data_IF_639683252956
#
_entry.id   IF_639683252956
#
_cell.length_a   1.000
_cell.length_b   1.000
_cell.length_c   1.000
_cell.angle_alpha   90.00
_cell.angle_beta   90.00
_cell.angle_gamma   90.00
#
_symmetry.space_group_name_H-M   'P 1'
#
loop_
_entity.id
_entity.type
_entity.pdbx_description
1 polymer ?
#
# COMPACT_ATOMS: atom_id res chain seq x y z
N UNK A 1 -8.75 16.90 -6.90
CA UNK A 1 -9.01 15.68 -7.35
C UNK A 1 -7.44 14.55 -7.41
N UNK A 2 -7.51 13.35 -7.89
CA UNK A 2 -5.98 12.75 -8.13
C UNK A 2 -5.90 13.10 -9.70
N UNK A 3 -4.96 13.36 -9.62
CA UNK A 3 -3.82 13.27 -10.76
C UNK A 3 -4.17 11.95 -11.89
N UNK A 4 -4.43 10.94 -11.14
CA UNK A 4 -4.09 9.69 -11.98
C UNK A 4 -5.43 9.07 -12.28
N UNK A 5 -6.37 9.97 -12.78
CA UNK A 5 -7.40 9.90 -13.45
C UNK A 5 -7.60 9.33 -14.82
N UNK A 6 -8.09 7.84 -14.89
CA UNK A 6 -8.03 7.53 -16.28
C UNK A 6 -9.48 7.96 -17.37
N UNK A 7 -9.17 8.86 -18.34
CA UNK A 7 -10.19 9.46 -19.16
C UNK A 7 -10.10 7.98 -20.69
N UNK A 8 -11.30 7.44 -20.29
CA UNK A 8 -11.32 6.36 -21.98
C UNK A 8 -11.66 6.89 -22.83
N UNK A 9 -11.09 6.66 -24.47
CA UNK A 9 -11.70 7.34 -25.69
C UNK A 9 -12.88 6.80 -26.31
N UNK A 10 -13.42 6.13 -25.35
CA UNK A 10 -14.93 5.24 -25.80
C UNK A 10 -15.32 4.74 -24.34
N UNK A 11 -17.01 5.28 -24.14
CA UNK A 11 -17.40 4.53 -23.26
C UNK A 11 -18.77 3.80 -23.88
N UNK A 12 -19.07 2.89 -23.28
CA UNK A 12 -19.96 1.79 -23.45
C UNK A 12 -21.19 1.74 -22.33
N UNK A 13 -22.29 2.08 -22.80
CA UNK A 13 -23.66 2.81 -22.05
C UNK A 13 -24.36 1.31 -22.14
N UNK A 14 -24.86 0.92 -20.89
CA UNK A 14 -26.01 0.21 -21.16
C UNK A 14 -27.14 0.64 -20.04
N UNK A 15 -28.54 -0.10 -20.26
CA UNK A 15 -29.69 0.73 -19.77
C UNK A 15 -30.36 0.18 -18.76
N UNK A 16 -31.16 0.18 -17.43
CA UNK A 16 -32.18 -0.37 -17.36
C UNK A 16 -33.48 1.02 -17.76
N UNK A 17 -34.71 0.15 -17.62
CA UNK A 17 -36.30 1.07 -17.50
C UNK A 17 -36.20 1.41 -16.34
N UNK A 18 -36.79 2.96 -15.70
CA UNK A 18 -36.59 3.43 -14.68
C UNK A 18 -37.54 4.68 -14.80
N UNK A 19 -38.29 4.67 -14.11
CA UNK A 19 -40.10 5.60 -14.33
C UNK A 19 -39.87 6.78 -13.62
N UNK A 20 -38.85 7.13 -13.26
CA UNK A 20 -38.36 8.04 -11.83
C UNK A 20 -37.37 8.82 -12.77
N UNK A 21 -36.79 8.78 -14.11
CA UNK A 21 -36.06 9.95 -14.97
C UNK A 21 -36.86 10.41 -15.90
N UNK A 22 -36.18 11.66 -16.52
CA UNK A 22 -36.76 12.10 -17.73
C UNK A 22 -36.85 11.26 -19.12
N UNK A 23 -35.99 10.32 -19.28
CA UNK A 23 -35.99 9.58 -20.44
C UNK A 23 -36.62 8.07 -20.26
N UNK A 24 -36.90 7.43 -19.09
CA UNK A 24 -37.44 6.34 -18.37
C UNK A 24 -36.07 5.34 -18.65
N UNK A 25 -34.77 6.02 -18.85
CA UNK A 25 -33.18 5.53 -18.88
C UNK A 25 -32.79 5.15 -17.73
N UNK A 26 -32.32 4.68 -16.84
CA UNK A 26 -31.29 4.65 -16.33
C UNK A 26 -30.22 3.96 -16.79
N UNK A 27 -28.97 4.87 -16.99
CA UNK A 27 -27.10 4.09 -17.43
C UNK A 27 -26.76 3.67 -16.73
N UNK A 28 -25.79 2.83 -16.91
CA UNK A 28 -24.62 2.33 -16.07
C UNK A 28 -23.53 2.34 -17.16
N UNK A 29 -22.58 3.58 -16.99
CA UNK A 29 -21.37 3.67 -18.19
C UNK A 29 -20.14 2.85 -17.96
N UNK A 30 -19.84 2.24 -18.73
CA UNK A 30 -18.43 1.47 -18.32
C UNK A 30 -17.48 2.07 -19.70
N UNK A 31 -16.47 1.38 -19.96
CA UNK A 31 -15.56 2.02 -20.46
C UNK A 31 -14.48 1.39 -21.53
N UNK A 32 -13.91 1.40 -22.39
CA UNK A 32 -12.80 0.59 -22.83
C UNK A 32 -11.36 1.56 -22.63
N UNK A 33 -10.62 0.55 -21.80
CA UNK A 33 -9.37 0.89 -21.42
C UNK A 33 -8.70 0.85 -22.41
N UNK A 34 -6.80 1.55 -22.41
CA UNK A 34 -5.86 1.63 -23.21
C UNK A 34 -5.59 0.85 -24.01
N UNK A 35 -5.45 -0.62 -23.62
CA UNK A 35 -5.53 -1.85 -24.69
C UNK A 35 -6.95 -2.42 -25.23
N UNK A 36 -7.93 -1.47 -25.59
CA UNK A 36 -9.10 -1.63 -26.02
C UNK A 36 -9.97 -2.62 -25.11
N UNK A 37 -9.68 -3.37 -23.91
CA UNK A 37 -10.32 -3.90 -23.08
C UNK A 37 -11.33 -3.60 -22.47
N UNK A 38 -12.69 -3.66 -22.42
CA UNK A 38 -14.15 -3.59 -21.87
C UNK A 38 -13.74 -3.94 -20.40
N UNK A 39 -14.00 -2.86 -19.52
CA UNK A 39 -13.93 -2.90 -17.90
C UNK A 39 -15.25 -2.87 -17.30
N UNK A 40 -15.23 -3.67 -16.26
CA UNK A 40 -17.11 -3.88 -15.42
C UNK A 40 -17.65 -4.73 -16.75
N UNK A 41 -17.31 -5.34 -17.75
CA UNK A 41 -18.37 -6.04 -18.05
C UNK A 41 -19.27 -7.01 -17.43
N UNK A 42 -18.58 -7.81 -16.56
CA UNK A 42 -19.52 -8.43 -16.13
C UNK A 42 -20.87 -8.23 -15.64
N UNK A 43 -19.84 -7.32 -14.22
CA UNK A 43 -21.22 -6.77 -13.49
C UNK A 43 -21.94 -5.44 -14.37
N UNK A 44 -21.58 -5.27 -15.29
CA UNK A 44 -22.44 -4.43 -16.21
C UNK A 44 -23.18 -4.84 -17.24
N UNK A 45 -23.16 -6.48 -17.43
CA UNK A 45 -24.08 -7.19 -18.34
C UNK A 45 -25.26 -7.48 -17.14
N UNK A 46 -24.92 -8.20 -16.26
CA UNK A 46 -26.11 -8.87 -15.36
C UNK A 46 -26.61 -7.51 -14.17
N UNK A 47 -26.40 -6.31 -14.97
CA UNK A 47 -27.05 -4.92 -14.61
C UNK A 47 -27.92 -4.55 -15.43
N UNK A 48 -27.49 -4.62 -16.82
CA UNK A 48 -28.88 -4.34 -17.82
C UNK A 48 -29.62 -4.56 -17.90
N UNK A 49 -30.92 -3.90 -19.03
CA UNK A 49 -31.94 -5.33 -19.19
C UNK A 49 -31.29 -5.18 -20.51
N UNK A 50 -31.52 -6.17 -20.53
CA UNK A 50 -30.62 -7.11 -22.45
C UNK A 50 -31.59 -7.03 -23.26
N UNK A 51 -32.86 -6.68 -23.09
CA UNK A 51 -33.53 -6.37 -24.28
C UNK A 51 -33.75 -4.75 -25.34
N UNK A 52 -32.76 -4.11 -24.29
CA UNK A 52 -32.17 -2.66 -24.33
C UNK A 52 -30.91 -2.82 -25.53
N UNK A 53 -30.70 -2.53 -26.20
CA UNK A 53 -29.24 -2.44 -26.67
C UNK A 53 -28.02 -1.65 -26.40
N UNK A 54 -27.11 -2.06 -25.70
CA UNK A 54 -26.40 -1.01 -25.14
C UNK A 54 -26.16 -0.35 -26.30
N UNK A 55 -25.56 1.01 -26.15
CA UNK A 55 -24.70 2.01 -26.81
C UNK A 55 -23.43 2.40 -26.59
N UNK A 56 -22.61 2.39 -27.80
CA UNK A 56 -21.13 2.79 -27.99
C UNK A 56 -21.31 4.52 -28.44
N UNK A 57 -20.26 4.90 -27.76
CA UNK A 57 -20.28 6.59 -27.41
C UNK A 57 -18.75 7.62 -27.16
N UNK A 58 -18.04 8.06 -27.97
CA UNK A 58 -17.02 8.62 -28.05
C UNK A 58 -16.89 9.53 -27.11
N UNK A 59 -15.86 9.43 -25.95
CA UNK A 59 -16.20 9.76 -24.60
C UNK A 59 -15.06 11.75 -25.07
N UNK A 60 -15.50 12.48 -26.44
CA UNK A 60 -15.18 14.06 -26.11
C UNK A 60 -16.15 14.94 -25.51
N UNK A 61 -15.36 16.42 -25.04
CA UNK A 61 -15.88 17.33 -24.30
C UNK A 61 -17.52 17.37 -25.25
N UNK A 62 -18.29 17.35 -24.06
CA UNK A 62 -19.47 18.10 -24.46
C UNK A 62 -19.99 18.75 -23.50
N UNK A 63 -21.26 19.62 -23.64
CA UNK A 63 -21.62 20.35 -22.67
C UNK A 63 -23.46 19.86 -22.45
N UNK A 64 -24.12 20.22 -22.13
CA UNK A 64 -25.61 20.26 -21.58
C UNK A 64 -25.71 18.94 -20.42
N UNK A 65 -25.20 18.87 -19.60
CA UNK A 65 -25.42 17.76 -18.46
C UNK A 65 -26.21 18.39 -17.66
N UNK A 66 -27.38 18.07 -17.13
CA UNK A 66 -28.11 18.56 -16.05
C UNK A 66 -28.13 18.02 -14.56
N UNK A 67 -27.88 18.75 -13.24
CA UNK A 67 -28.23 18.26 -12.18
C UNK A 67 -29.95 17.47 -12.04
N UNK A 68 -30.21 16.41 -11.79
CA UNK A 68 -31.60 16.11 -11.85
C UNK A 68 -32.08 15.70 -10.22
N UNK A 69 -31.35 14.74 -9.42
CA UNK A 69 -32.08 14.69 -8.09
C UNK A 69 -30.70 13.83 -7.18
N UNK A 70 -31.45 14.06 -5.97
CA UNK A 70 -30.83 12.95 -5.22
C UNK A 70 -31.24 11.73 -5.03
N UNK A 71 -30.52 10.62 -4.98
CA UNK A 71 -31.06 9.27 -4.92
C UNK A 71 -29.80 8.29 -4.22
N UNK A 72 -30.10 7.48 -3.37
CA UNK A 72 -29.84 6.41 -2.83
C UNK A 72 -29.91 7.19 -0.93
N UNK A 73 -29.60 6.93 -0.50
CA UNK A 73 -29.22 7.69 1.21
C UNK A 73 -30.87 7.24 2.21
N UNK A 74 -31.03 5.90 1.91
CA UNK A 74 -31.86 5.32 2.63
C UNK A 74 -31.10 3.67 3.81
N UNK A 75 -31.75 4.19 4.71
CA UNK A 75 -31.46 3.03 5.82
C UNK A 75 -32.44 2.19 5.63
N UNK A 76 -31.93 0.54 5.22
CA UNK A 76 -33.15 -0.35 5.20
C UNK A 76 -32.61 -1.32 6.08
N UNK A 77 -31.24 -1.73 6.87
CA UNK A 77 -30.89 -2.12 7.78
C UNK A 77 -29.20 -1.71 7.63
N UNK A 78 -28.64 -2.48 8.46
CA UNK A 78 -27.06 -2.17 9.18
C UNK A 78 -26.13 -1.88 7.70
N UNK A 79 -27.00 -2.20 6.43
CA UNK A 79 -26.38 -1.17 5.01
C UNK A 79 -26.51 0.03 4.69
N UNK A 80 -25.97 0.87 4.79
CA UNK A 80 -26.47 2.59 4.50
C UNK A 80 -25.84 2.21 3.19
N UNK A 81 -26.92 1.98 2.26
CA UNK A 81 -26.80 3.17 1.17
C UNK A 81 -25.95 4.47 0.87
N UNK A 82 -25.16 4.20 -0.24
CA UNK A 82 -24.36 5.89 -0.28
C UNK A 82 -25.32 6.96 -0.71
N UNK A 83 -25.26 7.82 -0.39
CA UNK A 83 -26.06 8.65 -1.58
C UNK A 83 -25.17 9.41 -2.97
N UNK A 84 -26.34 9.45 -3.48
CA UNK A 84 -25.83 9.88 -5.08
C UNK A 84 -26.41 10.67 -5.97
N UNK A 85 -26.34 11.70 -6.92
CA UNK A 85 -26.77 12.73 -7.09
C UNK A 85 -27.07 11.90 -8.88
N UNK A 86 -27.96 12.06 -9.34
CA UNK A 86 -28.74 11.98 -10.53
C UNK A 86 -28.12 12.83 -11.88
N UNK A 87 -27.66 12.38 -12.79
CA UNK A 87 -27.54 13.86 -14.06
C UNK A 87 -27.49 12.78 -15.22
N UNK A 88 -28.54 13.83 -15.92
CA UNK A 88 -29.45 13.47 -17.21
C UNK A 88 -27.72 14.13 -17.94
N UNK A 89 -27.73 13.31 -19.14
CA UNK A 89 -26.34 13.17 -19.99
C UNK A 89 -27.00 13.24 -21.64
N UNK A 90 -26.73 14.89 -22.69
CA UNK A 90 -27.82 15.23 -23.37
C UNK A 90 -28.06 14.46 -24.57
N UNK A 91 -27.22 13.00 -24.47
CA UNK A 91 -27.68 12.00 -25.51
C UNK A 91 -28.67 10.88 -24.60
N UNK A 92 -29.44 11.74 -24.21
CA UNK A 92 -30.91 10.71 -23.51
C UNK A 92 -30.85 9.84 -22.76
N UNK A 93 -29.83 9.98 -21.36
CA UNK A 93 -29.95 8.78 -20.33
C UNK A 93 -29.51 9.79 -19.18
N UNK A 94 -30.21 9.14 -18.00
CA UNK A 94 -29.67 9.79 -16.90
C UNK A 94 -28.17 8.62 -16.20
N UNK A 95 -27.22 8.79 -15.58
CA UNK A 95 -26.24 8.36 -14.60
C UNK A 95 -26.58 9.00 -13.23
N UNK A 96 -25.91 8.79 -12.64
CA UNK A 96 -25.47 8.66 -11.09
C UNK A 96 -23.80 8.65 -11.13
N UNK A 97 -23.82 9.98 -10.28
CA UNK A 97 -21.91 10.46 -9.79
C UNK A 97 -22.06 10.32 -8.15
N UNK A 98 -21.06 10.25 -7.39
CA UNK A 98 -20.83 10.43 -5.89
C UNK A 98 -20.62 12.04 -5.42
N UNK A 99 -21.23 12.40 -4.10
CA UNK A 99 -21.54 13.55 -3.41
C UNK A 99 -20.04 14.37 -4.18
N UNK A 100 -19.10 13.62 -3.98
CA UNK A 100 -17.77 14.00 -3.91
C UNK A 100 -17.54 14.55 -5.31
N UNK A 101 -17.95 13.97 -6.16
CA UNK A 101 -17.80 14.34 -7.41
C UNK A 101 -18.40 15.85 -8.11
N UNK A 102 -19.91 15.28 -7.06
CA UNK A 102 -20.57 16.74 -7.49
C UNK A 102 -19.87 18.33 -6.99
N UNK A 103 -19.82 17.94 -5.79
CA UNK A 103 -18.83 19.46 -4.87
C UNK A 103 -17.80 19.44 -6.01
N UNK A 104 -16.69 18.49 -6.34
CA UNK A 104 -15.51 19.12 -7.50
C UNK A 104 -16.26 19.74 -8.85
N UNK A 105 -16.87 19.27 -9.45
CA UNK A 105 -18.25 19.78 -10.73
C UNK A 105 -18.45 21.38 -9.97
N UNK A 106 -19.05 22.04 -8.76
CA UNK A 106 -19.51 23.00 -8.61
C UNK A 106 -18.50 23.75 -8.27
N UNK A 107 -17.32 23.46 -7.63
CA UNK A 107 -16.04 23.97 -7.34
C UNK A 107 -15.07 24.55 -8.74
N UNK A 108 -15.80 24.07 -9.69
CA UNK A 108 -14.64 24.30 -11.11
C UNK A 108 -15.93 24.81 -12.43
N UNK A 109 -17.04 24.73 -11.86
CA UNK A 109 -18.26 24.80 -12.98
C UNK A 109 -19.13 25.21 -12.26
N UNK A 110 -20.14 26.15 -13.21
CA UNK A 110 -21.25 26.59 -12.39
C UNK A 110 -22.62 25.82 -12.96
N UNK A 111 -23.46 26.10 -12.02
CA UNK A 111 -24.63 25.39 -12.17
C UNK A 111 -26.01 26.42 -12.18
N UNK A 112 -26.56 26.59 -13.58
CA UNK A 112 -27.49 27.35 -14.10
C UNK A 112 -28.84 26.96 -13.54
N UNK A 113 -29.47 27.65 -13.02
CA UNK A 113 -30.95 26.82 -12.95
C UNK A 113 -31.91 27.30 -14.90
N UNK A 114 -32.22 25.93 -14.94
CA UNK A 114 -32.73 26.10 -16.79
C UNK A 114 -32.16 25.14 -17.24
N UNK A 115 -30.15 25.84 -17.12
CA UNK A 115 -29.51 25.66 -18.14
C UNK A 115 -28.74 23.99 -17.78
N UNK A 116 -28.45 24.08 -16.60
CA UNK A 116 -27.70 22.72 -16.07
C UNK A 116 -26.19 23.01 -16.04
N UNK A 117 -25.56 22.60 -16.00
CA UNK A 117 -24.05 22.68 -15.98
C UNK A 117 -23.27 23.31 -16.71
N UNK A 118 -22.63 24.35 -16.65
CA UNK A 118 -22.20 25.33 -17.44
C UNK A 118 -20.78 24.59 -18.18
N UNK A 119 -20.02 24.82 -19.43
CA UNK A 119 -18.95 24.04 -19.87
C UNK A 119 -19.52 22.53 -20.49
N UNK A 120 -17.94 22.38 -20.76
CA UNK A 120 -17.79 21.07 -21.28
C UNK A 120 -17.55 20.08 -20.35
N UNK A 121 -17.93 18.62 -20.45
CA UNK A 121 -17.32 17.14 -19.57
C UNK A 121 -16.91 16.37 -20.11
N UNK A 122 -16.46 15.51 -19.27
CA UNK A 122 -16.09 13.84 -20.22
C UNK A 122 -16.11 12.93 -19.10
N UNK A 123 -16.43 11.83 -19.37
CA UNK A 123 -15.99 10.74 -18.47
C UNK A 123 -15.21 10.30 -17.95
N UNK A 124 -14.50 10.38 -16.98
CA UNK A 124 -13.26 9.32 -16.29
C UNK A 124 -13.68 8.26 -14.75
N UNK A 125 -12.20 7.78 -14.87
CA UNK A 125 -12.34 6.98 -13.59
C UNK A 125 -11.06 7.33 -12.64
N UNK A 126 -11.93 6.96 -11.00
CA UNK A 126 -10.99 7.04 -10.38
C UNK A 126 -10.96 5.55 -9.93
N UNK A 127 -10.15 4.66 -10.10
CA UNK A 127 -9.64 3.82 -10.17
C UNK A 127 -10.94 2.76 -10.41
N UNK A 128 -11.93 2.31 -9.84
CA UNK A 128 -13.07 1.93 -10.34
C UNK A 128 -14.35 2.73 -10.47
N UNK A 129 -14.21 3.88 -9.59
CA UNK A 129 -15.02 5.01 -9.56
C UNK A 129 -15.72 5.45 -10.92
N UNK A 130 -16.30 6.21 -11.40
CA UNK A 130 -17.14 6.99 -12.71
C UNK A 130 -16.88 8.29 -11.77
N UNK A 131 -16.05 9.27 -12.60
CA UNK A 131 -16.46 10.81 -12.51
C UNK A 131 -17.00 11.38 -13.70
N UNK A 132 -17.34 12.48 -13.22
CA UNK A 132 -18.19 13.70 -14.87
C UNK A 132 -16.93 14.42 -14.53
N UNK A 133 -15.91 15.10 -15.11
CA UNK A 133 -14.83 15.92 -15.17
C UNK A 133 -14.99 17.26 -15.88
N UNK A 134 -15.35 18.32 -15.38
CA UNK A 134 -14.87 19.62 -15.84
C UNK A 134 -13.95 20.19 -17.07
N UNK A 135 -14.00 19.87 -18.00
CA UNK A 135 -12.31 20.16 -18.78
C UNK A 135 -12.44 21.64 -18.39
N UNK A 136 -12.40 22.69 -18.34
CA UNK A 136 -12.03 24.02 -17.73
C UNK A 136 -11.52 23.87 -15.93
N UNK A 137 -11.02 22.48 -15.61
CA UNK A 137 -10.90 22.28 -14.59
C UNK A 137 -9.49 22.24 -14.26
N UNK A 138 -8.84 22.64 -13.51
CA UNK A 138 -7.12 22.93 -13.82
C UNK A 138 -6.48 21.76 -13.49
N UNK A 139 -6.98 20.87 -12.76
CA UNK A 139 -6.51 19.63 -13.01
C UNK A 139 -7.05 18.31 -14.14
N UNK A 140 -7.92 18.90 -14.96
CA UNK A 140 -8.13 18.08 -16.45
C UNK A 140 -6.63 18.45 -17.40
N UNK A 141 -6.07 19.54 -17.26
CA UNK A 141 -4.74 19.55 -18.33
C UNK A 141 -3.77 18.38 -17.70
N UNK A 142 -3.52 18.36 -16.58
CA UNK A 142 -2.34 17.52 -16.10
C UNK A 142 -2.96 15.91 -16.35
N UNK A 143 -4.23 16.11 -16.04
CA UNK A 143 -4.86 14.30 -16.14
C UNK A 143 -4.88 14.27 -17.52
N UNK A 144 -5.31 14.79 -18.89
CA UNK A 144 -5.16 14.63 -20.00
C UNK A 144 -3.84 14.14 -20.57
N UNK A 145 -2.97 15.29 -20.24
CA UNK A 145 -1.53 15.27 -20.84
C UNK A 145 -0.74 13.44 -20.49
N UNK A 146 -1.17 13.58 -19.29
CA UNK A 146 -1.19 12.06 -18.88
C UNK A 146 -1.93 10.90 -19.77
N UNK A 147 -3.29 10.93 -19.67
CA UNK A 147 -4.30 10.15 -20.32
C UNK A 147 -3.46 10.01 -21.70
N UNK A 148 -3.13 11.07 -22.81
CA UNK A 148 -2.50 10.96 -23.66
C UNK A 148 -1.32 10.02 -24.14
N UNK A 149 -0.08 10.33 -23.17
CA UNK A 149 0.70 9.03 -23.18
C UNK A 149 0.41 7.96 -23.40
N UNK A 150 -0.77 7.69 -22.11
CA UNK A 150 -1.09 6.04 -21.30
C UNK A 150 -1.73 5.78 -23.23
N UNK A 151 -2.87 6.31 -23.86
CA UNK A 151 -3.33 6.43 -25.11
C UNK A 151 -2.43 5.81 -26.36
N UNK A 152 -1.30 6.70 -26.49
CA UNK A 152 -0.41 6.33 -27.54
C UNK A 152 0.98 5.08 -27.18
N UNK A 153 0.41 4.51 -25.93
CA UNK A 153 1.11 3.40 -25.56
C UNK A 153 2.73 3.64 -25.59
N UNK A 154 3.39 4.46 -24.78
CA UNK A 154 4.56 5.63 -25.37
C UNK A 154 5.30 4.92 -23.95
N UNK A 155 4.96 3.57 -23.42
CA UNK A 155 5.97 3.06 -22.06
C UNK A 155 7.05 2.94 -22.57
N UNK A 156 8.20 3.83 -21.52
CA UNK A 156 9.20 3.26 -21.01
C UNK A 156 9.33 2.03 -21.16
N UNK A 157 10.36 1.25 -21.98
CA UNK A 157 11.29 0.15 -22.48
C UNK A 157 12.32 -0.28 -21.52
N UNK A 158 12.23 -1.64 -21.19
CA UNK A 158 13.55 -2.06 -20.55
C UNK A 158 14.82 -1.49 -20.77
N UNK A 159 14.97 -1.44 -22.46
CA UNK A 159 16.36 -0.97 -22.81
C UNK A 159 16.64 0.33 -22.68
N UNK A 160 15.47 1.19 -22.45
CA UNK A 160 15.32 2.84 -22.38
C UNK A 160 15.41 2.91 -20.57
N UNK A 161 15.85 2.40 -20.39
CA UNK A 161 16.04 2.19 -18.58
C UNK A 161 17.80 2.52 -18.38
N UNK A 162 17.56 3.99 -17.59
CA UNK A 162 19.02 4.31 -17.02
C UNK A 162 19.04 4.47 -15.53
N UNK A 163 20.20 3.45 -14.82
CA UNK A 163 20.50 3.43 -13.75
C UNK A 163 20.56 4.95 -13.04
N UNK A 164 19.78 4.96 -11.87
CA UNK A 164 20.11 6.36 -11.38
C UNK A 164 19.27 7.34 -11.79
N UNK A 165 18.54 7.39 -13.10
CA UNK A 165 17.45 8.24 -13.20
C UNK A 165 15.92 7.93 -12.89
N UNK A 166 14.93 8.93 -13.09
CA UNK A 166 14.35 9.51 -12.03
C UNK A 166 12.88 9.23 -12.92
N UNK A 167 12.11 8.34 -12.77
CA UNK A 167 11.06 8.17 -13.95
C UNK A 167 9.79 8.27 -12.99
N UNK A 168 8.87 8.68 -14.07
CA UNK A 168 7.11 8.54 -13.20
C UNK A 168 6.12 7.33 -13.81
N UNK A 169 5.50 7.21 -13.05
CA UNK A 169 4.70 6.05 -12.90
C UNK A 169 3.17 6.45 -13.34
N UNK A 170 2.39 5.12 -13.81
CA UNK A 170 1.08 5.14 -14.39
C UNK A 170 0.22 6.12 -13.19
N UNK A 171 0.87 6.38 -11.85
CA UNK A 171 -0.04 6.63 -10.72
C UNK A 171 0.81 8.01 -10.32
N UNK A 172 1.54 8.77 -11.10
CA UNK A 172 1.87 10.15 -10.88
C UNK A 172 3.07 10.01 -9.64
N UNK A 173 3.90 9.17 -9.54
CA UNK A 173 5.00 8.50 -8.95
C UNK A 173 6.05 8.79 -9.35
N UNK A 174 6.71 9.70 -8.70
CA UNK A 174 8.77 9.60 -8.94
C UNK A 174 9.12 8.77 -8.64
N UNK A 175 9.85 8.00 -9.51
CA UNK A 175 10.81 6.88 -8.43
C UNK A 175 11.83 6.39 -9.09
N UNK A 176 13.29 6.54 -8.93
CA UNK A 176 14.67 6.25 -9.20
C UNK A 176 14.77 5.03 -9.47
N UNK A 177 15.26 4.84 -10.87
CA UNK A 177 15.39 3.29 -11.25
C UNK A 177 16.74 2.97 -10.58
N UNK A 178 16.77 1.72 -9.53
CA UNK A 178 18.14 1.23 -9.38
C UNK A 178 18.53 0.42 -9.54
N UNK A 179 17.93 -0.53 -10.97
CA UNK A 179 18.99 -1.50 -11.46
C UNK A 179 17.97 -3.00 -11.68
N UNK A 180 18.61 -3.91 -12.42
CA UNK A 180 17.87 -5.58 -12.24
C UNK A 180 18.56 -6.80 -11.81
N UNK A 181 17.91 -6.61 -10.71
CA UNK A 181 18.78 -7.89 -9.15
C UNK A 181 18.01 -8.61 -9.09
N UNK A 182 18.84 -9.80 -8.68
CA UNK A 182 17.95 -10.89 -8.08
C UNK A 182 17.03 -10.25 -6.77
N UNK A 183 15.70 -11.50 -7.50
CA UNK A 183 14.61 -11.06 -5.95
C UNK A 183 14.45 -12.23 -5.04
N UNK A 184 14.48 -11.74 -3.78
CA UNK A 184 14.66 -12.89 -3.15
C UNK A 184 13.23 -12.98 -1.83
N UNK A 185 12.48 -14.12 -1.77
CA UNK A 185 11.09 -13.54 -1.34
C UNK A 185 11.09 -14.92 -0.19
N UNK A 186 10.47 -14.75 0.88
CA UNK A 186 10.10 -16.18 1.77
C UNK A 186 8.92 -16.81 1.50
N UNK A 187 9.14 -18.37 2.13
CA UNK A 187 7.78 -19.01 1.88
C UNK A 187 7.87 -19.85 3.19
N UNK A 188 7.00 -19.67 3.70
CA UNK A 188 6.84 -20.48 5.23
C UNK A 188 6.42 -21.93 4.43
N UNK A 189 7.37 -23.01 4.81
CA UNK A 189 7.21 -23.88 5.65
C UNK A 189 6.96 -24.70 6.34
N UNK A 190 5.88 -25.57 6.44
CA UNK A 190 4.56 -26.29 7.65
C UNK A 190 5.32 -27.22 7.49
N UNK A 191 6.86 -27.89 6.77
CA UNK A 191 6.75 -29.31 7.67
C UNK A 191 8.24 -28.96 8.81
N UNK A 192 8.28 -27.73 8.47
CA UNK A 192 9.86 -27.08 9.68
C UNK A 192 9.17 -26.02 10.73
N UNK A 193 8.07 -25.71 10.40
CA UNK A 193 7.96 -24.62 10.92
C UNK A 193 8.52 -23.03 11.03
N UNK A 194 9.07 -22.84 9.34
CA UNK A 194 10.28 -22.06 9.32
C UNK A 194 9.89 -20.76 8.00
N UNK A 195 10.70 -19.93 7.92
CA UNK A 195 10.68 -19.17 6.71
C UNK A 195 11.85 -19.51 5.83
N UNK A 196 11.42 -20.03 4.21
CA UNK A 196 12.31 -20.29 3.85
C UNK A 196 12.82 -19.07 2.78
N UNK A 197 14.20 -18.72 2.09
CA UNK A 197 14.12 -17.55 1.26
C UNK A 197 14.68 -18.28 0.07
N UNK A 198 14.17 -17.58 -1.22
CA UNK A 198 13.71 -18.45 -2.44
C UNK A 198 14.39 -17.39 -3.37
N UNK A 199 15.29 -17.14 -3.86
CA UNK A 199 15.37 -16.30 -5.29
C UNK A 199 14.20 -16.75 -6.54
N UNK A 200 13.66 -15.78 -7.10
CA UNK A 200 12.27 -15.32 -7.51
C UNK A 200 12.56 -14.79 -8.93
N UNK A 201 14.22 -15.18 -9.40
CA UNK A 201 14.70 -14.63 -10.07
C UNK A 201 15.26 -12.85 -10.40
N UNK A 202 15.17 -12.52 -11.89
CA UNK A 202 15.21 -11.08 -11.39
C UNK A 202 14.37 -9.94 -11.69
N UNK A 203 14.11 -9.18 -11.11
CA UNK A 203 13.18 -7.86 -11.14
C UNK A 203 13.74 -6.52 -11.21
N UNK A 204 13.19 -5.54 -11.44
CA UNK A 204 13.38 -4.33 -11.70
C UNK A 204 12.97 -3.55 -10.27
N UNK A 205 14.35 -3.02 -9.79
CA UNK A 205 14.05 -2.45 -8.49
C UNK A 205 13.86 -0.82 -8.79
N UNK A 206 13.24 -0.25 -8.32
CA UNK A 206 12.62 1.11 -8.45
C UNK A 206 12.42 2.20 -6.58
N UNK A 207 13.37 2.86 -6.98
CA UNK A 207 13.14 3.41 -4.92
C UNK A 207 12.50 4.72 -5.24
N UNK A 208 11.94 5.18 -3.53
CA UNK A 208 11.57 6.36 -3.56
C UNK A 208 12.13 6.61 -2.03
N UNK A 209 12.29 7.66 -1.71
CA UNK A 209 12.79 7.88 -0.50
C UNK A 209 11.31 8.40 0.44
N UNK A 210 11.24 7.53 1.50
CA UNK A 210 9.89 7.94 2.10
C UNK A 210 11.10 7.82 3.59
N UNK A 211 9.73 8.07 4.92
CA UNK A 211 9.89 8.47 6.39
C UNK A 211 8.97 6.99 6.45
N UNK A 212 9.46 6.04 7.77
CA UNK A 212 8.83 4.45 8.18
C UNK A 212 8.28 5.66 9.44
N UNK A 213 7.12 4.83 10.01
CA UNK A 213 6.44 4.92 11.56
C UNK A 213 7.05 5.75 12.50
N UNK A 214 8.88 5.38 12.99
CA UNK A 214 9.35 5.91 13.75
C UNK A 214 10.45 7.38 13.24
N UNK A 215 9.57 7.75 12.49
CA UNK A 215 10.32 9.04 11.70
C UNK A 215 12.07 9.19 11.20
N UNK A 216 11.96 7.65 11.19
CA UNK A 216 13.56 7.78 10.50
C UNK A 216 13.27 7.30 9.08
N UNK A 217 14.32 7.89 8.28
CA UNK A 217 14.58 7.57 6.69
C UNK A 217 14.45 6.30 6.36
N UNK A 218 13.87 5.69 5.30
CA UNK A 218 13.36 4.68 5.06
C UNK A 218 13.19 4.78 3.25
N UNK A 219 12.53 3.48 2.42
CA UNK A 219 12.50 3.44 1.02
C UNK A 219 10.99 2.51 0.87
N UNK A 220 10.51 3.25 0.01
CA UNK A 220 9.21 2.61 -0.40
C UNK A 220 10.10 2.13 -1.74
N UNK A 221 9.97 0.79 -2.10
CA UNK A 221 10.74 -0.63 -2.94
C UNK A 221 10.00 -0.25 -3.56
N UNK A 222 9.81 -0.39 -4.65
CA UNK A 222 8.90 -0.88 -6.19
C UNK A 222 9.86 -2.25 -6.84
N UNK A 223 9.22 -3.06 -6.67
CA UNK A 223 10.10 -4.45 -7.39
C UNK A 223 8.89 -5.09 -8.73
N UNK A 224 9.63 -5.19 -9.94
CA UNK A 224 8.81 -5.34 -10.67
C UNK A 224 9.33 -6.52 -11.45
N UNK A 225 8.89 -7.58 -12.04
CA UNK A 225 9.04 -9.16 -12.60
C UNK A 225 9.05 -8.11 -13.80
N UNK A 226 8.16 -7.73 -14.37
CA UNK A 226 8.13 -7.27 -15.45
C UNK A 226 7.54 -5.82 -15.53
N UNK A 227 8.29 -4.74 -16.59
CA UNK A 227 7.48 -3.23 -16.05
C UNK A 227 6.40 -3.23 -16.90
N UNK A 228 6.03 -3.89 -17.93
CA UNK A 228 4.34 -3.71 -18.89
C UNK A 228 4.48 -2.14 -19.16
N UNK A 229 3.38 -1.66 -18.83
CA UNK A 229 2.98 -0.16 -18.65
C UNK A 229 3.06 0.58 -17.47
N UNK A 230 3.77 0.02 -16.60
CA UNK A 230 3.63 1.01 -15.20
C UNK A 230 4.91 1.93 -15.38
N UNK A 231 5.91 2.40 -16.57
CA UNK A 231 6.72 3.26 -16.30
C UNK A 231 5.95 4.18 -17.54
N UNK A 232 5.87 5.52 -17.27
CA UNK A 232 5.04 5.83 -18.50
C UNK A 232 6.59 7.21 -19.03
N UNK A 233 6.92 7.43 -18.17
CA UNK A 233 8.01 8.97 -18.74
C UNK A 233 9.25 9.09 -17.81
N UNK A 234 10.36 9.50 -18.71
CA UNK A 234 11.51 10.03 -17.83
C UNK A 234 11.68 11.20 -17.01
N UNK A 235 11.99 11.65 -16.14
CA UNK A 235 11.55 12.65 -15.82
C UNK A 235 12.82 13.97 -15.86
N UNK A 236 13.85 12.62 -15.84
CA UNK A 236 15.14 12.90 -15.87
C UNK A 236 16.20 12.03 -15.99
N UNK A 237 16.96 12.07 -16.92
CA UNK A 237 17.67 11.12 -17.60
C UNK A 237 18.97 11.06 -16.46
N UNK A 238 19.85 12.13 -15.97
CA UNK A 238 20.45 12.37 -15.25
C UNK A 238 20.72 11.58 -13.80
N UNK A 239 21.69 11.11 -13.31
CA UNK A 239 21.89 9.98 -12.18
C UNK A 239 21.28 10.92 -10.89
N UNK A 240 20.45 10.86 -10.08
CA UNK A 240 20.58 11.01 -8.89
C UNK A 240 21.27 11.32 -7.86
N UNK A 241 21.57 12.78 -7.65
CA UNK A 241 22.95 12.70 -6.58
C UNK A 241 22.42 11.95 -5.03
N UNK A 242 21.64 11.75 -4.77
CA UNK A 242 21.26 10.66 -3.65
C UNK A 242 21.10 9.13 -4.20
N UNK A 243 21.45 8.81 -5.45
CA UNK A 243 21.58 7.35 -5.65
C UNK A 243 22.12 6.48 -4.55
N UNK A 244 23.46 7.11 -4.53
CA UNK A 244 24.38 5.88 -3.57
C UNK A 244 23.38 5.46 -2.39
N UNK A 245 23.09 6.96 -1.39
CA UNK A 245 22.46 7.10 -0.29
C UNK A 245 21.05 5.72 -0.28
N UNK A 246 20.41 5.97 -1.56
CA UNK A 246 19.35 5.09 -1.62
C UNK A 246 19.82 3.65 -2.47
N UNK A 247 21.15 3.45 -2.87
CA UNK A 247 21.51 2.32 -3.20
C UNK A 247 21.83 1.81 -1.72
N UNK A 248 22.66 2.11 -1.27
CA UNK A 248 23.36 1.78 0.13
C UNK A 248 21.65 0.87 0.97
N UNK A 249 20.83 1.43 1.21
CA UNK A 249 19.51 1.44 2.09
C UNK A 249 18.69 0.27 1.27
N UNK A 250 19.01 0.13 -0.18
CA UNK A 250 18.36 -1.10 -0.63
C UNK A 250 19.24 -2.60 -0.42
N UNK A 251 20.59 -1.98 -0.16
CA UNK A 251 21.13 -3.50 -0.14
C UNK A 251 21.20 -3.82 1.69
N UNK A 252 20.25 -2.84 2.59
CA UNK A 252 19.79 -3.69 3.81
C UNK A 252 18.92 -4.13 3.93
N UNK A 253 18.06 -4.10 2.67
CA UNK A 253 16.61 -4.92 2.34
C UNK A 253 16.60 -6.46 2.32
N UNK A 254 16.16 -7.15 2.85
CA UNK A 254 15.87 -9.08 2.87
C UNK A 254 15.75 -9.62 1.21
N UNK A 255 14.69 -8.66 0.29
CA UNK A 255 14.20 -8.44 -0.82
C UNK A 255 15.43 -8.58 -1.84
N UNK A 256 16.82 -8.41 -2.02
CA UNK A 256 17.85 -7.73 -2.13
C UNK A 256 18.94 -8.70 -1.98
N UNK A 257 19.13 -9.18 -0.83
CA UNK A 257 19.84 -10.30 -0.35
C UNK A 257 18.86 -10.74 0.52
N UNK A 258 18.99 -11.99 0.60
CA UNK A 258 18.27 -13.15 1.66
C UNK A 258 18.51 -12.85 3.20
N UNK A 259 18.23 -13.01 4.32
CA UNK A 259 18.80 -12.97 5.66
C UNK A 259 19.37 -14.21 5.66
N UNK A 260 20.80 -14.18 6.48
CA UNK A 260 21.39 -15.47 6.80
C UNK A 260 21.72 -15.46 8.22
N UNK A 261 21.44 -16.78 8.59
CA UNK A 261 21.00 -16.94 10.24
C UNK A 261 22.56 -17.37 10.71
N UNK A 262 23.37 -17.84 9.45
CA UNK A 262 24.73 -17.98 9.82
C UNK A 262 25.75 -16.74 10.29
N UNK A 263 25.52 -15.84 9.90
CA UNK A 263 26.42 -14.76 10.46
C UNK A 263 25.71 -13.79 10.92
N UNK A 264 24.50 -14.15 11.67
CA UNK A 264 23.90 -13.37 13.31
C UNK A 264 25.02 -13.16 14.18
N UNK A 265 25.24 -12.29 14.76
CA UNK A 265 25.82 -11.62 15.91
C UNK A 265 25.22 -11.39 17.00
N UNK A 266 25.93 -12.28 17.92
CA UNK A 266 25.19 -11.84 19.54
C UNK A 266 26.36 -11.19 20.07
N UNK A 267 25.73 -9.91 20.43
CA UNK A 267 26.38 -8.91 21.28
C UNK A 267 26.25 -8.29 22.86
N UNK A 268 26.89 -8.37 23.34
CA UNK A 268 26.68 -8.21 24.93
C UNK A 268 26.20 -6.88 24.68
N UNK A 269 25.19 -6.89 26.05
CA UNK A 269 24.57 -5.20 26.42
C UNK A 269 25.96 -4.81 27.45
N UNK A 270 26.59 -3.70 27.47
CA UNK A 270 27.05 -2.68 28.36
C UNK A 270 25.71 -2.67 29.83
N UNK A 271 26.47 -2.91 31.15
CA UNK A 271 26.02 -2.83 32.05
C UNK A 271 24.82 -1.88 32.18
N UNK A 272 24.95 -0.52 31.52
CA UNK A 272 24.35 0.55 31.34
C UNK A 272 23.23 0.57 31.08
N UNK A 273 23.12 0.49 29.14
CA UNK A 273 22.54 0.27 28.46
C UNK A 273 21.19 -0.55 28.40
N UNK A 274 21.56 -1.75 29.30
CA UNK A 274 20.97 -2.71 29.56
C UNK A 274 19.79 -2.32 30.64
N UNK A 275 20.42 -1.66 31.08
CA UNK A 275 19.33 -1.27 32.81
C UNK A 275 18.70 0.18 32.13
N UNK A 276 19.69 1.01 31.18
CA UNK A 276 18.18 2.27 30.84
C UNK A 276 17.54 1.22 29.63
N UNK A 277 17.33 0.20 28.73
CA UNK A 277 16.76 -0.16 28.25
C UNK A 277 15.40 -0.65 29.03
N UNK A 278 16.34 -1.88 29.81
CA UNK A 278 14.30 -2.20 30.93
C UNK A 278 13.80 -1.46 31.44
N UNK A 279 14.44 -0.14 32.26
CA UNK A 279 13.74 0.67 32.81
C UNK A 279 12.90 1.52 31.77
N UNK A 280 13.53 2.26 30.96
CA UNK A 280 12.62 2.91 30.04
C UNK A 280 11.63 2.22 29.40
N UNK A 281 10.93 0.87 29.11
CA UNK A 281 10.02 -0.14 28.58
C UNK A 281 8.90 0.00 29.72
N UNK A 282 9.52 -0.52 30.99
CA UNK A 282 8.77 -0.68 32.03
C UNK A 282 8.03 0.86 32.62
N UNK A 283 9.27 1.97 32.64
CA UNK A 283 8.59 2.72 33.34
C UNK A 283 7.66 3.57 32.62
N UNK A 284 7.29 3.21 31.11
CA UNK A 284 6.42 3.66 30.07
C UNK A 284 5.10 2.75 29.97
N UNK A 285 5.44 1.53 30.35
CA UNK A 285 4.03 0.98 30.33
C UNK A 285 3.84 -0.04 31.53
N UNK A 286 3.11 0.61 32.35
CA UNK A 286 3.07 -0.14 33.95
C UNK A 286 2.54 -1.60 33.69
N UNK A 287 3.39 -2.68 34.72
CA UNK A 287 2.66 -4.32 34.88
C UNK A 287 2.76 -5.21 33.85
N UNK A 288 3.25 -4.58 32.22
CA UNK A 288 2.32 -5.97 31.42
C UNK A 288 3.87 -6.06 29.89
N UNK A 289 4.89 -4.75 30.36
CA UNK A 289 5.79 -4.89 29.37
C UNK A 289 7.43 -5.78 29.63
N UNK A 290 7.97 -6.64 29.28
CA UNK A 290 8.78 -7.33 29.08
C UNK A 290 10.14 -6.49 28.00
N UNK A 291 11.09 -7.20 28.47
CA UNK A 291 12.29 -6.69 28.04
C UNK A 291 13.08 -8.05 27.31
N UNK A 292 12.97 -8.85 25.98
CA UNK A 292 13.57 -9.67 25.38
C UNK A 292 14.77 -9.83 25.24
N UNK A 293 15.66 -10.67 25.54
CA UNK A 293 17.42 -10.64 25.94
C UNK A 293 17.61 -12.15 25.90
N UNK A 294 19.18 -12.08 25.17
CA UNK A 294 19.19 -13.59 24.95
C UNK A 294 20.66 -13.89 26.02
N UNK A 295 20.63 -14.93 26.49
CA UNK A 295 21.34 -15.45 27.64
C UNK A 295 22.13 -16.19 26.95
N UNK A 296 22.02 -17.22 26.10
CA UNK A 296 23.05 -17.98 25.21
C UNK A 296 22.94 -17.66 23.56
N UNK A 297 24.04 -17.84 22.38
CA UNK A 297 24.07 -17.78 21.29
C UNK A 297 23.34 -18.80 20.11
N UNK A 298 22.34 -18.43 20.83
CA UNK A 298 21.09 -19.64 20.10
C UNK A 298 19.42 -18.91 20.47
N UNK A 299 18.42 -19.11 19.39
CA UNK A 299 17.09 -19.09 19.77
C UNK A 299 16.76 -19.73 20.95
N UNK A 300 17.22 -20.48 21.47
CA UNK A 300 16.64 -21.09 22.83
C UNK A 300 16.71 -20.72 23.78
N UNK A 301 17.84 -19.90 23.90
CA UNK A 301 18.51 -18.57 25.06
C UNK A 301 17.67 -17.60 24.51
N UNK A 302 16.52 -17.36 24.26
CA UNK A 302 15.62 -16.14 24.44
C UNK A 302 15.07 -15.95 26.36
N UNK A 303 15.32 -14.63 26.67
CA UNK A 303 14.70 -14.80 27.98
C UNK A 303 14.14 -13.40 28.21
N UNK A 304 13.68 -12.96 29.15
CA UNK A 304 12.57 -11.96 29.27
C UNK A 304 12.76 -11.72 30.47
N UNK A 305 13.21 -10.16 30.65
CA UNK A 305 13.47 -9.19 31.15
C UNK A 305 11.72 -8.77 32.03
N UNK A 306 11.30 -9.03 33.07
CA UNK A 306 10.18 -8.17 33.50
C UNK A 306 10.62 -7.06 35.15
N UNK A 307 9.30 -6.30 35.52
CA UNK A 307 9.61 -5.71 36.51
C UNK A 307 8.58 -6.37 37.31
N UNK A 308 9.08 -6.42 38.55
CA UNK A 308 7.74 -7.38 39.51
C UNK A 308 6.70 -6.64 40.04
N UNK A 309 5.90 -7.09 39.89
CA UNK A 309 4.04 -6.64 40.18
C UNK A 309 3.90 -5.62 41.82
N UNK A 310 5.14 -6.35 42.23
CA UNK A 310 4.68 -5.88 43.80
C UNK A 310 6.04 -4.86 44.41
N UNK A 311 6.83 -4.75 43.75
CA UNK A 311 8.78 -4.07 43.77
C UNK A 311 8.86 -3.49 42.64
N UNK A 312 8.57 -2.22 42.50
CA UNK A 312 9.57 -1.23 41.24
C UNK A 312 11.15 -1.40 41.63
N UNK A 313 11.68 -2.03 42.65
CA UNK A 313 12.98 -1.94 42.29
C UNK A 313 13.30 -3.05 42.23
N UNK A 314 12.47 -4.31 41.98
CA UNK A 314 12.68 -5.99 41.60
C UNK A 314 12.47 -5.85 40.43
N UNK A 315 13.60 -6.80 39.72
CA UNK A 315 12.78 -7.19 38.19
C UNK A 315 13.10 -8.66 38.39
N UNK A 316 12.91 -9.63 37.53
CA UNK A 316 12.20 -11.25 37.20
C UNK A 316 13.16 -11.46 35.68
N UNK A 317 13.92 -12.29 35.50
CA UNK A 317 14.42 -12.78 34.15
C UNK A 317 13.83 -14.08 34.39
N UNK A 318 12.93 -14.38 32.88
CA UNK A 318 12.25 -15.98 32.84
C UNK A 318 12.54 -16.25 31.37
N UNK A 319 12.34 -17.37 31.56
CA UNK A 319 12.59 -18.14 30.11
C UNK A 319 11.18 -18.83 29.44
N UNK A 320 10.66 -19.01 28.38
CA UNK A 320 9.89 -20.24 27.85
C UNK A 320 10.43 -21.62 27.83
N UNK A 321 9.74 -22.33 28.53
CA UNK A 321 10.03 -24.01 28.63
C UNK A 321 8.83 -24.62 27.58
N UNK A 322 9.14 -25.70 26.60
CA UNK A 322 8.18 -26.54 26.09
C UNK A 322 8.12 -27.36 27.37
N UNK A 323 6.65 -28.00 27.68
CA UNK A 323 6.49 -28.95 28.66
C UNK A 323 5.20 -29.61 27.77
N UNK A 324 5.20 -31.31 28.18
CA UNK A 324 4.12 -31.63 27.97
C UNK A 324 2.95 -31.60 28.32
N UNK A 325 1.71 -31.14 27.59
CA UNK A 325 0.45 -30.77 28.20
C UNK A 325 -0.06 -31.95 29.48
N UNK A 326 -0.50 -31.54 30.47
CA UNK A 326 -1.57 -32.10 31.24
C UNK A 326 -2.27 -32.94 30.57
N UNK A 327 -3.29 -32.27 30.21
CA UNK A 327 -4.46 -33.15 28.78
C UNK A 327 -4.22 -32.69 27.58
N UNK A 328 -4.34 -33.87 27.04
CA UNK A 328 -4.49 -34.15 25.30
C UNK A 328 -3.16 -34.10 24.84
N UNK A 329 -2.79 -34.14 23.34
CA UNK A 329 -2.17 -34.28 22.46
C UNK A 329 -0.87 -32.79 22.38
N UNK A 330 0.18 -33.05 22.56
CA UNK A 330 1.29 -32.42 22.45
C UNK A 330 2.00 -31.28 23.08
N UNK A 331 2.31 -30.09 23.34
CA UNK A 331 3.08 -29.01 23.97
C UNK A 331 2.46 -28.12 24.65
N UNK A 332 2.79 -27.63 25.84
CA UNK A 332 2.35 -25.89 26.10
C UNK A 332 3.55 -25.41 26.71
N UNK A 333 3.27 -24.41 26.69
CA UNK A 333 4.80 -23.25 27.23
C UNK A 333 4.79 -22.82 28.12
N UNK A 334 5.43 -22.99 29.16
CA UNK A 334 5.72 -22.80 30.50
C UNK A 334 6.52 -21.25 31.09
N UNK A 335 6.16 -20.62 31.43
CA UNK A 335 7.76 -19.55 31.78
C UNK A 335 7.85 -20.03 33.39
N UNK A 336 9.20 -19.86 33.05
CA UNK A 336 9.95 -20.09 34.71
C UNK A 336 11.04 -19.36 34.74
N UNK A 337 11.07 -18.91 36.13
CA UNK A 337 11.62 -18.13 36.45
C UNK A 337 13.09 -18.12 36.77
N UNK A 338 14.11 -18.25 36.32
CA UNK A 338 15.47 -18.23 36.20
C UNK A 338 16.33 -17.48 37.79
N UNK A 339 15.97 -16.34 37.48
CA UNK A 339 16.32 -14.98 39.29
C UNK A 339 15.31 -13.81 39.02
N UNK A 340 15.46 -13.38 40.41
CA UNK A 340 14.18 -12.54 40.88
C UNK A 340 15.64 -11.14 41.38
N UNK A 341 15.86 -10.47 41.11
CA UNK A 341 16.67 -9.40 41.90
C UNK A 341 16.71 -7.97 41.24
N UNK A 342 18.06 -6.87 41.32
CA UNK A 342 18.75 -6.06 40.81
C UNK A 342 18.90 -6.15 39.36
N UNK A 343 18.48 -5.51 38.10
CA UNK A 343 19.07 -5.25 37.13
C UNK A 343 20.58 -5.60 36.83
N UNK A 344 21.62 -5.07 37.81
CA UNK A 344 23.05 -5.00 38.07
C UNK A 344 23.23 -6.51 37.66
N UNK A 345 22.09 -7.62 39.12
CA UNK A 345 22.43 -8.64 39.82
C UNK A 345 21.91 -9.40 38.66
N UNK A 346 21.32 -8.96 37.90
CA UNK A 346 20.66 -10.15 36.30
C UNK A 346 21.61 -9.77 35.28
N UNK A 347 22.40 -8.71 35.22
CA UNK A 347 23.78 -8.33 33.96
C UNK A 347 24.71 -9.64 34.26
N UNK A 348 25.40 -9.06 35.25
CA UNK A 348 26.45 -10.18 36.23
C UNK A 348 25.90 -11.41 35.75
N UNK A 349 25.06 -11.89 36.08
CA UNK A 349 24.69 -13.10 36.08
C UNK A 349 25.01 -13.97 34.89
N UNK A 350 23.96 -13.42 34.19
CA UNK A 350 23.56 -13.62 33.12
C UNK A 350 24.10 -13.41 32.11
N UNK A 351 24.74 -11.84 31.92
CA UNK A 351 25.45 -11.46 30.53
C UNK A 351 24.32 -10.86 29.16
N UNK A 352 23.19 -10.13 29.61
CA UNK A 352 22.50 -10.40 28.48
C UNK A 352 22.79 -9.60 27.66
N UNK A 353 22.57 -10.61 26.17
CA UNK A 353 22.81 -10.20 24.65
C UNK A 353 21.53 -9.61 23.61
N UNK A 354 22.02 -8.65 22.72
CA UNK A 354 20.85 -9.19 21.93
C UNK A 354 21.52 -9.85 20.24
N UNK A 355 20.81 -10.03 19.48
CA UNK A 355 21.10 -10.34 18.12
C UNK A 355 20.98 -9.50 16.96
N UNK A 356 21.93 -8.90 16.29
CA UNK A 356 22.24 -8.75 15.57
C UNK A 356 22.38 -9.88 14.01
N UNK A 357 21.21 -9.01 13.20
CA UNK A 357 20.78 -10.20 12.46
C UNK A 357 21.50 -9.32 10.75
N UNK A 358 21.82 -10.28 9.98
CA UNK A 358 22.67 -9.92 9.08
C UNK A 358 22.30 -10.35 7.23
N UNK A 359 22.31 -10.57 6.42
CA UNK A 359 22.18 -10.80 5.09
C UNK A 359 22.99 -11.26 4.22
N UNK A 360 22.92 -12.18 3.65
CA UNK A 360 23.99 -13.05 2.90
C UNK A 360 24.97 -12.05 2.13
N UNK A 361 24.75 -10.76 1.96
CA UNK A 361 25.58 -9.50 1.46
C UNK A 361 26.54 -9.30 2.38
N UNK A 362 26.24 -9.42 4.15
CA UNK A 362 26.73 -8.86 5.28
C UNK A 362 26.65 -7.64 5.49
N UNK A 363 25.20 -6.81 4.99
CA UNK A 363 24.75 -5.95 5.36
C UNK A 363 23.74 -6.37 6.76
N UNK A 364 23.69 -4.70 8.02
CA UNK A 364 23.13 -5.58 9.04
C UNK A 364 21.59 -5.02 8.40
N UNK A 365 20.52 -6.36 8.54
CA UNK A 365 19.57 -6.69 8.37
C UNK A 365 18.59 -5.78 9.78
N UNK A 366 18.74 -6.49 10.80
CA UNK A 366 18.06 -5.62 11.62
C UNK A 366 18.81 -5.90 12.79
N UNK A 367 19.19 -4.67 13.56
CA UNK A 367 19.68 -4.40 14.84
C UNK A 367 18.81 -5.11 16.21
N UNK A 368 19.66 -5.48 16.34
CA UNK A 368 18.55 -6.14 17.80
C UNK A 368 18.40 -5.34 19.04
N UNK A 369 19.49 -4.69 19.31
CA UNK A 369 18.80 -3.13 20.28
C UNK A 369 18.19 -2.41 19.96
N UNK A 370 17.61 -2.09 18.32
CA UNK A 370 16.68 -1.16 17.90
C UNK A 370 14.88 -1.92 18.42
N UNK A 371 15.26 -3.20 18.41
CA UNK A 371 13.82 -3.53 18.86
C UNK A 371 13.62 -3.98 20.41
#
# INVERSE_FOLDING_TARGET
MKTNIFIPKKIKVGFQNRDNTYTKKLAYVIYYDHKDKLRKEASWQNWRDEKIDPVDYDNEPLSGFVLNKKVGDYVSDWNHRQAYVRVYDPRGFEFEITIENLLYILENANSIKGKGLEGEFVYGWDGKELVLMPVDSPDYKEISSFNKILHEKNYIKSKELIVGATYKTKENQELVYMGRFDYWGSKWNRDNGSYEYLNKGKYYYFAQETTNYRKKPDLNIVDLKSLGDKIIECVTAECSERYADIFEMLEHKSCYSPYDESKDEYVYYDKYRFCEKVKAKIDKYYWHYSTSVYIENNENGIAEVSGDGKDIARYQITQNKKVPRVWGSGYETKKETLYSGSLEEIWERYKPRFRNKYLANGKLYQNGDEN
#
